data_IF_909116743240
#
_entry.id   IF_909116743240
#
_cell.length_a   1.000
_cell.length_b   1.000
_cell.length_c   1.000
_cell.angle_alpha   90.00
_cell.angle_beta   90.00
_cell.angle_gamma   90.00
#
_symmetry.space_group_name_H-M   'P 1'
#
loop_
_entity.id
_entity.type
_entity.pdbx_description
1 polymer ?
#
# COMPACT_ATOMS: atom_id res chain seq x y z
N UNK A 1 -4.02 -11.53 13.64
CA UNK A 1 -2.92 -11.31 12.78
C UNK A 1 -3.68 -10.84 11.27
N UNK A 2 -4.47 -11.76 10.60
CA UNK A 2 -4.88 -11.94 9.28
C UNK A 2 -5.54 -10.48 9.55
N UNK A 3 -6.23 -10.42 10.17
CA UNK A 3 -7.50 -9.21 10.33
C UNK A 3 -6.84 -7.68 9.97
N UNK A 4 -6.07 -7.89 11.23
CA UNK A 4 -5.49 -6.72 11.14
C UNK A 4 -4.83 -5.94 9.81
N UNK A 5 -3.99 -7.03 9.55
CA UNK A 5 -3.14 -6.91 8.10
C UNK A 5 -4.30 -6.69 6.49
N UNK A 6 -5.35 -7.37 6.61
CA UNK A 6 -6.02 -6.99 5.81
C UNK A 6 -6.90 -5.91 6.03
N UNK A 7 -7.52 -5.16 7.44
CA UNK A 7 -7.88 -4.07 7.58
C UNK A 7 -6.99 -2.98 7.65
N UNK A 8 -5.44 -2.92 7.75
CA UNK A 8 -4.52 -2.14 7.30
C UNK A 8 -4.64 -2.09 5.69
N UNK A 9 -4.15 -3.24 4.83
CA UNK A 9 -4.20 -3.07 3.55
C UNK A 9 -5.60 -2.17 2.68
N UNK A 10 -6.97 -2.81 3.55
CA UNK A 10 -7.79 -2.20 3.02
C UNK A 10 -8.22 -0.38 3.18
N UNK A 11 -7.58 -0.29 4.68
CA UNK A 11 -7.76 1.36 4.57
C UNK A 11 -6.88 2.04 3.53
N UNK A 12 -5.81 1.23 3.21
CA UNK A 12 -4.62 2.21 2.14
C UNK A 12 -4.79 2.18 0.96
N UNK A 13 -5.39 0.84 0.27
CA UNK A 13 -6.03 0.75 -1.14
C UNK A 13 -7.30 1.56 -1.48
N UNK A 14 -7.93 2.12 -0.05
CA UNK A 14 -8.85 2.89 -0.31
C UNK A 14 -8.11 4.73 -0.44
N UNK A 15 -7.32 4.81 0.18
CA UNK A 15 -6.48 6.19 -0.43
C UNK A 15 -6.17 6.25 -1.40
N UNK A 16 -6.18 7.10 -2.20
CA UNK A 16 -6.05 7.53 -3.59
C UNK A 16 -4.80 8.49 -3.58
N UNK A 17 -3.50 7.07 -4.12
CA UNK A 17 -2.40 7.82 -4.30
C UNK A 17 -1.90 7.54 -5.37
N UNK A 18 -2.06 7.77 -6.42
CA UNK A 18 -1.74 7.66 -7.79
C UNK A 18 -0.58 8.38 -8.23
N UNK A 19 0.49 8.04 -8.54
CA UNK A 19 1.36 9.42 -9.04
C UNK A 19 0.86 10.23 -10.57
N UNK A 20 1.66 10.98 -10.83
CA UNK A 20 1.26 11.88 -12.01
C UNK A 20 2.62 11.68 -12.66
N UNK A 21 3.08 11.32 -13.87
CA UNK A 21 4.12 11.71 -15.02
C UNK A 21 4.49 12.97 -15.31
N UNK A 22 3.03 13.73 -15.26
CA UNK A 22 3.13 15.50 -16.14
C UNK A 22 3.52 15.93 -14.75
N UNK A 23 3.96 15.38 -13.71
CA UNK A 23 3.85 16.73 -12.58
C UNK A 23 5.90 16.72 -12.45
N UNK A 24 6.24 17.63 -12.21
CA UNK A 24 7.43 18.72 -11.89
C UNK A 24 7.86 18.65 -10.67
N UNK A 25 7.19 17.96 -9.37
CA UNK A 25 7.43 17.73 -8.18
C UNK A 25 7.44 16.39 -7.60
N UNK A 26 7.94 15.96 -6.35
CA UNK A 26 8.24 15.47 -6.08
C UNK A 26 7.76 15.18 -4.33
N UNK A 27 6.54 14.91 -4.48
CA UNK A 27 6.04 13.59 -4.95
C UNK A 27 5.01 14.10 -5.83
N UNK A 28 4.66 13.28 -6.74
CA UNK A 28 4.17 14.18 -8.19
C UNK A 28 2.68 14.49 -7.83
N UNK A 29 1.54 14.03 -6.50
CA UNK A 29 0.74 14.68 -6.79
C UNK A 29 0.66 14.29 -5.05
N UNK A 30 -0.74 15.27 -4.72
CA UNK A 30 -0.43 16.41 -3.08
C UNK A 30 -1.18 14.49 -2.41
N UNK A 31 -2.06 13.69 -3.00
CA UNK A 31 -2.21 12.21 -2.37
C UNK A 31 -1.52 11.91 -1.92
N UNK A 32 -0.37 11.23 -1.93
CA UNK A 32 0.85 10.88 -1.72
C UNK A 32 1.28 11.73 -0.18
N UNK A 33 1.50 12.83 -0.27
CA UNK A 33 1.76 13.48 0.69
C UNK A 33 0.83 13.77 2.19
N UNK A 34 -0.63 13.61 1.62
CA UNK A 34 -1.25 13.04 2.40
C UNK A 34 -2.06 12.06 3.33
N UNK A 35 -1.41 11.17 1.90
CA UNK A 35 -1.16 9.60 2.98
C UNK A 35 -0.03 9.40 3.77
N UNK A 36 0.83 10.07 3.57
CA UNK A 36 2.04 10.01 4.43
C UNK A 36 1.53 10.62 5.77
N UNK A 37 1.16 11.71 6.00
CA UNK A 37 1.08 12.86 6.67
C UNK A 37 -0.63 12.01 7.98
N UNK A 38 -0.85 11.77 7.59
CA UNK A 38 -2.55 11.63 7.79
C UNK A 38 -3.00 9.95 7.88
N UNK A 39 -2.04 9.14 7.37
CA UNK A 39 -2.07 7.63 7.37
C UNK A 39 -1.00 6.56 7.55
N UNK A 40 0.41 6.82 7.18
CA UNK A 40 1.16 6.38 7.56
C UNK A 40 1.97 6.62 8.67
N UNK A 41 2.64 7.87 8.65
CA UNK A 41 3.02 8.94 10.49
C UNK A 41 2.41 8.37 11.27
N UNK A 42 1.23 8.85 11.42
CA UNK A 42 0.28 8.15 12.51
C UNK A 42 0.67 6.68 12.48
N UNK A 43 -0.04 5.60 11.92
CA UNK A 43 0.35 3.98 12.17
C UNK A 43 1.69 3.92 12.71
N UNK A 44 2.71 4.59 11.98
CA UNK A 44 3.96 4.01 12.57
C UNK A 44 3.92 4.46 13.89
N UNK A 45 3.59 6.05 14.63
CA UNK A 45 3.84 6.13 15.92
C UNK A 45 2.78 5.12 16.94
N UNK A 46 1.55 4.61 16.00
CA UNK A 46 0.76 3.48 17.46
C UNK A 46 0.99 2.15 17.48
N UNK A 47 2.29 1.55 16.38
CA UNK A 47 2.68 0.57 16.21
C UNK A 47 4.15 0.71 17.04
N UNK A 48 4.83 1.70 17.34
CA UNK A 48 5.45 2.11 17.97
C UNK A 48 7.29 2.34 17.83
N UNK A 49 7.46 2.80 16.62
CA UNK A 49 8.77 2.95 16.10
C UNK A 49 8.87 4.54 16.30
N UNK A 50 10.27 4.40 16.01
CA UNK A 50 10.48 5.99 16.46
C UNK A 50 10.99 6.71 15.38
N UNK A 51 11.48 8.13 15.84
CA UNK A 51 12.60 8.87 14.78
C UNK A 51 11.52 8.87 13.22
N UNK A 52 10.38 8.96 12.99
CA UNK A 52 9.18 9.44 12.55
C UNK A 52 9.70 10.57 11.98
N UNK A 53 9.77 10.58 10.52
CA UNK A 53 10.17 12.14 9.38
C UNK A 53 9.60 11.59 7.96
N UNK A 54 8.97 12.89 7.78
CA UNK A 54 8.86 13.43 6.29
C UNK A 54 9.61 14.41 5.92
N UNK A 55 10.17 13.47 4.69
CA UNK A 55 11.33 14.23 4.13
C UNK A 55 10.38 15.12 3.07
N UNK A 56 10.02 16.35 2.87
CA UNK A 56 9.42 17.10 1.98
C UNK A 56 10.18 17.61 0.69
N UNK A 57 11.44 17.62 0.87
CA UNK A 57 11.80 17.55 -0.66
C UNK A 57 12.13 16.34 -1.45
N UNK A 58 11.84 15.24 -1.13
CA UNK A 58 11.97 14.06 -1.37
C UNK A 58 10.56 13.24 -1.45
N UNK A 59 9.47 13.24 -0.49
CA UNK A 59 8.32 12.25 -0.34
C UNK A 59 8.62 11.04 0.30
N UNK A 60 9.72 10.93 1.03
CA UNK A 60 10.53 9.96 1.66
C UNK A 60 8.99 9.92 3.55
N UNK A 61 8.98 8.62 4.04
CA UNK A 61 8.57 8.26 4.98
C UNK A 61 9.39 7.94 5.40
N UNK A 62 10.46 7.85 6.81
CA UNK A 62 11.12 6.93 7.59
C UNK A 62 10.94 7.11 8.85
N UNK A 63 11.15 5.55 9.43
CA UNK A 63 11.32 5.68 10.83
C UNK A 63 11.90 4.38 11.26
N UNK A 64 12.29 4.09 12.30
CA UNK A 64 12.94 2.86 13.33
C UNK A 64 12.41 2.08 14.25
N UNK A 65 12.52 1.04 13.71
CA UNK A 65 12.39 0.01 14.97
C UNK A 65 13.37 0.01 16.15
N UNK A 66 13.63 -0.12 17.26
CA UNK A 66 14.70 0.58 18.24
C UNK A 66 14.83 -1.10 18.62
N UNK A 67 15.83 -1.25 18.26
CA UNK A 67 16.77 -2.77 18.90
C UNK A 67 16.30 -3.35 20.08
N UNK A 68 15.78 -4.08 20.34
CA UNK A 68 15.25 -4.87 21.06
C UNK A 68 16.29 -6.17 21.40
N UNK A 69 17.55 -6.42 21.30
CA UNK A 69 18.28 -6.50 22.31
C UNK A 69 19.96 -6.49 22.42
N UNK A 70 20.47 -6.65 23.36
CA UNK A 70 21.90 -5.90 23.68
C UNK A 70 23.10 -6.84 23.18
N UNK A 71 22.78 -7.60 21.69
CA UNK A 71 23.61 -8.04 21.19
C UNK A 71 23.56 -7.16 19.66
N UNK A 72 24.86 -6.92 19.19
CA UNK A 72 25.26 -6.37 18.18
C UNK A 72 24.65 -6.86 16.78
N UNK A 73 24.09 -6.51 16.08
CA UNK A 73 23.52 -6.99 14.97
C UNK A 73 23.76 -5.84 13.28
N UNK A 74 23.42 -6.00 12.49
CA UNK A 74 23.47 -5.42 10.92
C UNK A 74 22.32 -4.73 11.33
N UNK A 75 22.27 -3.33 11.14
CA UNK A 75 20.74 -2.99 10.80
C UNK A 75 20.04 -3.02 9.32
N UNK A 76 19.11 -3.42 9.59
CA UNK A 76 18.24 -3.85 8.02
C UNK A 76 16.96 -2.89 7.76
N UNK A 77 17.03 -2.33 6.43
CA UNK A 77 16.07 -1.72 6.05
C UNK A 77 14.76 -2.64 5.15
N UNK A 78 13.46 -2.02 5.48
CA UNK A 78 12.56 -2.58 4.17
C UNK A 78 12.18 -1.37 4.01
N UNK A 79 11.75 -1.18 2.82
CA UNK A 79 11.18 -0.09 1.92
C UNK A 79 9.58 -0.66 0.89
N UNK A 80 9.04 0.52 0.76
CA UNK A 80 7.79 -0.32 -0.01
C UNK A 80 7.47 1.68 -0.55
N UNK A 81 7.00 1.61 -1.72
CA UNK A 81 6.40 3.23 -2.23
C UNK A 81 4.81 3.03 -2.13
N UNK A 82 4.74 4.68 -2.09
CA UNK A 82 3.40 5.12 -1.60
C UNK A 82 2.00 5.02 -2.75
N UNK A 83 2.94 5.04 -4.17
CA UNK A 83 2.03 5.48 -4.82
C UNK A 83 1.35 4.00 -5.79
N UNK A 84 0.22 4.52 -6.83
CA UNK A 84 -0.29 3.73 -7.47
C UNK A 84 0.18 4.12 -8.65
N UNK A 85 0.15 2.82 -9.83
CA UNK A 85 0.28 3.34 -10.95
C UNK A 85 -0.51 4.11 -11.74
N UNK A 86 0.12 4.70 -13.25
CA UNK A 86 -1.64 5.21 -14.07
C UNK A 86 -2.40 4.49 -14.34
N UNK A 87 -2.99 4.01 -13.51
CA UNK A 87 -4.49 3.43 -13.98
C UNK A 87 -5.41 4.32 -12.89
N UNK A 88 -6.78 3.75 -12.99
CA UNK A 88 -7.87 4.40 -12.19
C UNK A 88 -7.61 3.97 -10.49
N UNK A 89 -7.47 5.05 -10.12
CA UNK A 89 -6.78 4.77 -8.50
C UNK A 89 -8.45 5.38 -7.73
N UNK A 90 -8.96 5.85 -8.00
CA UNK A 90 -10.55 6.54 -6.98
C UNK A 90 -11.51 5.59 -6.69
N UNK A 91 -11.95 5.61 -5.74
CA UNK A 91 -13.23 4.77 -5.27
C UNK A 91 -13.03 3.69 -5.54
N UNK A 92 -11.75 2.61 -4.88
CA UNK A 92 -11.13 1.13 -4.54
C UNK A 92 -12.24 0.77 -3.93
N UNK A 93 -13.09 -0.44 -5.00
CA UNK A 93 -14.29 -1.05 -3.71
C UNK A 93 -13.61 -2.44 -4.30
N UNK A 94 -12.68 -3.10 -2.78
CA UNK A 94 -12.10 -4.39 -2.88
C UNK A 94 -12.96 -5.73 -2.86
N UNK A 95 -12.78 -6.59 -3.94
CA UNK A 95 -13.70 -7.61 -3.90
C UNK A 95 -12.52 -9.04 -3.00
N UNK A 96 -13.08 -9.64 -1.95
CA UNK A 96 -12.99 -10.74 -0.69
C UNK A 96 -12.96 -12.17 -1.86
N UNK A 97 -12.34 -13.00 -2.03
CA UNK A 97 -12.71 -14.43 -2.92
C UNK A 97 -11.87 -15.00 -1.25
N UNK A 98 -12.84 -15.61 -0.05
CA UNK A 98 -12.41 -16.28 0.41
C UNK A 98 -12.28 -17.86 -0.03
N UNK A 99 -11.52 -18.98 0.16
CA UNK A 99 -11.27 -20.41 -0.27
C UNK A 99 -12.02 -20.44 -1.53
N UNK A 100 -10.38 -19.41 -2.43
CA UNK A 100 -11.02 -19.69 -3.72
C UNK A 100 -10.40 -20.94 -4.34
N UNK A 101 -11.27 -21.58 -5.30
CA UNK A 101 -11.07 -22.55 -5.67
C UNK A 101 -10.43 -23.08 -6.95
N UNK A 102 -10.38 -22.28 -7.55
CA UNK A 102 -9.97 -21.89 -9.04
C UNK A 102 -10.93 -22.05 -9.78
N UNK A 103 -11.93 -21.51 -9.59
CA UNK A 103 -13.02 -20.95 -10.96
C UNK A 103 -12.79 -19.31 -11.26
N UNK A 104 -13.67 -19.01 -12.14
CA UNK A 104 -13.73 -17.60 -13.03
C UNK A 104 -13.72 -16.68 -11.50
N UNK A 105 -13.11 -15.21 -11.97
CA UNK A 105 -13.82 -14.49 -11.13
C UNK A 105 -13.91 -13.13 -11.60
N UNK A 106 -15.40 -12.87 -11.54
CA UNK A 106 -16.00 -11.74 -12.30
C UNK A 106 -15.75 -10.53 -10.90
N UNK A 107 -15.28 -9.68 -11.87
CA UNK A 107 -15.00 -8.62 -11.27
C UNK A 107 -15.66 -7.58 -11.57
N UNK A 108 -16.24 -7.38 -12.59
CA UNK A 108 -17.82 -6.29 -13.26
C UNK A 108 -17.91 -7.01 -14.08
N UNK A 109 -19.70 -7.63 -13.81
CA UNK A 109 -20.46 -8.38 -14.50
C UNK A 109 -21.06 -7.45 -15.82
N UNK A 110 -21.43 -5.70 -15.44
CA UNK A 110 -21.71 -5.11 -16.43
C UNK A 110 -20.66 -4.90 -17.72
N UNK A 111 -19.44 -4.30 -17.15
CA UNK A 111 -18.63 -4.29 -17.85
C UNK A 111 -17.66 -5.82 -18.43
N UNK A 112 -18.33 -6.65 -18.06
CA UNK A 112 -18.35 -8.28 -18.25
C UNK A 112 -16.28 -8.81 -18.23
N UNK A 113 -16.13 -7.82 -16.74
CA UNK A 113 -14.44 -7.79 -16.88
C UNK A 113 -14.22 -9.16 -15.48
N UNK A 114 -13.76 -10.33 -16.20
CA UNK A 114 -12.99 -11.33 -14.69
C UNK A 114 -12.09 -12.02 -15.31
N UNK A 115 -11.61 -11.94 -14.41
CA UNK A 115 -10.30 -12.89 -13.84
C UNK A 115 -9.98 -14.81 -14.16
N UNK A 116 -9.67 -15.36 -15.57
CA UNK A 116 -9.41 -16.70 -15.81
C UNK A 116 -8.34 -17.74 -15.19
N UNK A 117 -8.32 -18.31 -14.38
CA UNK A 117 -7.09 -18.98 -14.54
C UNK A 117 -6.68 -19.64 -15.86
N UNK A 118 -7.46 -20.02 -17.17
CA UNK A 118 -7.90 -19.99 -18.10
C UNK A 118 -6.36 -19.12 -19.07
N UNK A 119 -6.59 -17.80 -18.91
CA UNK A 119 -6.19 -16.51 -18.89
C UNK A 119 -4.56 -16.37 -18.13
N UNK A 120 -4.62 -16.88 -16.91
CA UNK A 120 -3.65 -16.65 -15.89
C UNK A 120 -3.38 -18.07 -14.72
N UNK A 121 -2.80 -19.30 -15.57
CA UNK A 121 -3.39 -20.14 -15.00
C UNK A 121 -1.60 -20.69 -13.22
N UNK A 122 -1.26 -19.56 -12.93
CA UNK A 122 -0.67 -19.14 -11.83
C UNK A 122 -2.11 -18.88 -10.49
N UNK A 123 -3.24 -18.76 -11.15
CA UNK A 123 -4.78 -18.40 -10.18
C UNK A 123 -4.53 -19.75 -9.73
N UNK A 124 -4.21 -20.78 -10.01
CA UNK A 124 -4.61 -22.21 -9.34
C UNK A 124 -3.16 -23.04 -8.60
#
# INVERSE_FOLDING_TARGET
MQEKLVDRFFKYIKFETRSDEKSLTVPSTQNQVDFANMVLMPELEEIGLSDIQYNATNGFVTARLPRNSEKEFPTIGVIAHMDTADFEAANVNPLIWEHYAGNDMILDAEAQVMLSPKDFPALK
#
